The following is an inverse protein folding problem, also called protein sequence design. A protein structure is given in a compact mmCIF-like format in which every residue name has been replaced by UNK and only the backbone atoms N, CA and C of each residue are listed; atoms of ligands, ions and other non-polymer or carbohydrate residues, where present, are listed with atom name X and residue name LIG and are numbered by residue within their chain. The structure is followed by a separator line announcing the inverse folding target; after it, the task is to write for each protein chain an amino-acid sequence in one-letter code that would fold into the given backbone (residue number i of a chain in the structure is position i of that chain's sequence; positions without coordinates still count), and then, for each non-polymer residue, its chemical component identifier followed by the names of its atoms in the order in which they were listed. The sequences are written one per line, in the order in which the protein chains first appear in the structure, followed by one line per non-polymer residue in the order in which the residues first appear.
data_IF_629029373224
#
_entry.id   IF_629029373224
#
_cell.length_a   1.000
_cell.length_b   1.000
_cell.length_c   1.000
_cell.angle_alpha   90.00
_cell.angle_beta   90.00
_cell.angle_gamma   90.00
#
_symmetry.space_group_name_H-M   'P 1'
#
loop_
_entity.id
_entity.type
_entity.pdbx_description
1 polymer ?
#
# COMPACT_ATOMS: atom_id res chain seq x y z
N UNK A 1 51.34 -14.64 65.69
CA UNK A 1 51.18 -15.75 66.58
C UNK A 1 49.57 -16.58 66.53
N UNK A 2 49.67 -17.47 66.30
CA UNK A 2 48.11 -18.36 66.66
C UNK A 2 47.28 -18.43 65.41
N UNK A 3 47.00 -19.28 64.70
CA UNK A 3 47.23 -20.58 64.13
C UNK A 3 46.32 -21.74 64.35
N UNK A 4 45.47 -21.75 63.76
CA UNK A 4 44.20 -23.18 64.06
C UNK A 4 43.40 -23.49 64.25
N UNK A 5 42.16 -23.81 63.80
CA UNK A 5 41.70 -25.31 63.98
C UNK A 5 40.94 -25.14 63.25
N UNK A 6 39.98 -25.90 62.09
CA UNK A 6 39.55 -27.08 61.62
C UNK A 6 38.47 -27.04 62.47
N UNK A 7 37.13 -28.29 62.35
CA UNK A 7 36.58 -28.63 61.41
C UNK A 7 34.88 -29.30 61.84
N UNK A 8 34.55 -30.16 60.84
CA UNK A 8 33.01 -31.10 60.72
C UNK A 8 32.13 -30.20 61.25
N UNK A 9 30.92 -30.27 60.70
CA UNK A 9 30.34 -31.91 60.11
C UNK A 9 29.18 -32.20 61.46
N UNK A 10 28.10 -32.07 61.23
CA UNK A 10 26.82 -33.43 61.26
C UNK A 10 25.70 -32.70 61.88
N UNK A 11 24.60 -32.43 60.88
CA UNK A 11 23.25 -33.75 60.68
C UNK A 11 22.75 -33.84 61.49
N UNK A 12 21.26 -33.46 60.52
CA UNK A 12 19.88 -34.53 61.41
C UNK A 12 19.05 -34.27 62.45
N UNK A 13 17.41 -34.35 62.79
CA UNK A 13 16.37 -34.71 62.04
C UNK A 13 15.32 -33.54 62.71
N UNK A 14 14.64 -33.63 61.89
CA UNK A 14 12.70 -33.78 62.28
C UNK A 14 12.27 -32.58 63.35
N UNK A 15 11.18 -32.11 62.88
CA UNK A 15 9.30 -32.03 63.19
C UNK A 15 8.99 -31.21 61.60
N UNK A 16 7.79 -31.03 60.29
CA UNK A 16 6.97 -32.17 61.31
C UNK A 16 5.63 -31.37 60.82
N UNK A 17 5.73 -31.22 59.41
CA UNK A 17 4.11 -30.28 59.50
C UNK A 17 4.06 -30.98 57.67
N UNK A 18 2.60 -32.06 57.72
CA UNK A 18 2.26 -32.38 56.62
C UNK A 18 1.04 -31.41 56.21
N UNK A 19 0.96 -31.16 55.37
CA UNK A 19 0.23 -30.10 54.18
C UNK A 19 0.10 -30.58 53.00
N UNK A 20 -0.70 -31.37 52.40
CA UNK A 20 -1.42 -31.60 51.02
C UNK A 20 -0.40 -31.29 50.27
N UNK A 21 -0.51 -32.30 49.51
CA UNK A 21 -0.15 -32.72 47.89
C UNK A 21 -1.09 -31.61 47.18
N UNK A 22 -1.02 -30.62 46.75
CA UNK A 22 -1.49 -29.96 45.78
C UNK A 22 -0.94 -30.27 44.48
N UNK A 23 -1.18 -31.61 43.74
CA UNK A 23 -0.79 -31.64 42.37
C UNK A 23 -1.15 -29.95 41.50
N UNK A 24 0.16 -29.63 40.90
CA UNK A 24 0.03 -28.63 40.33
C UNK A 24 -1.42 -29.16 38.81
N UNK A 25 -2.46 -29.15 39.09
CA UNK A 25 -2.93 -29.14 37.77
C UNK A 25 -2.37 -28.69 36.69
N UNK A 26 -1.48 -29.23 35.70
CA UNK A 26 -1.24 -29.33 34.36
C UNK A 26 -2.28 -28.43 33.73
N UNK A 27 -2.19 -27.20 33.42
CA UNK A 27 -3.56 -26.47 32.46
C UNK A 27 -3.01 -27.19 31.24
N UNK A 28 -4.73 -27.85 31.18
CA UNK A 28 -4.53 -28.64 29.78
C UNK A 28 -5.28 -27.46 29.15
N UNK A 29 -4.64 -26.45 28.42
CA UNK A 29 -4.63 -25.46 28.06
C UNK A 29 -4.75 -25.92 26.36
N UNK A 30 -4.29 -26.98 25.91
CA UNK A 30 -4.15 -27.52 24.75
C UNK A 30 -4.88 -28.51 23.66
N UNK A 31 -5.62 -29.36 24.89
CA UNK A 31 -7.26 -29.97 24.11
C UNK A 31 -8.22 -29.09 23.70
N UNK A 32 -8.30 -28.07 24.10
CA UNK A 32 -9.25 -27.36 23.16
C UNK A 32 -8.61 -26.08 22.78
N UNK A 33 -7.84 -26.41 21.53
CA UNK A 33 -7.52 -25.14 20.95
C UNK A 33 -7.98 -26.10 19.59
N UNK A 34 -8.79 -25.86 18.35
CA UNK A 34 -9.22 -26.79 17.48
C UNK A 34 -8.07 -26.27 16.55
N UNK A 35 -7.11 -27.38 16.16
CA UNK A 35 -6.26 -27.46 15.07
C UNK A 35 -7.00 -26.66 13.75
N UNK A 36 -6.45 -25.61 13.82
CA UNK A 36 -7.12 -24.77 12.97
C UNK A 36 -5.91 -25.82 11.38
N UNK A 37 -6.49 -25.87 10.54
CA UNK A 37 -6.00 -26.84 9.52
C UNK A 37 -4.82 -25.87 9.24
N UNK A 38 -3.50 -25.98 8.94
CA UNK A 38 -2.62 -25.30 8.31
C UNK A 38 -3.01 -24.93 7.03
N UNK A 39 -3.84 -23.89 6.67
CA UNK A 39 -3.96 -23.51 5.51
C UNK A 39 -2.44 -23.38 4.75
N UNK A 40 -1.98 -24.01 3.41
CA UNK A 40 -0.76 -23.41 3.57
C UNK A 40 -1.00 -22.30 3.38
N UNK A 41 0.37 -21.29 3.50
CA UNK A 41 -0.05 -19.92 3.14
C UNK A 41 0.29 -18.90 1.82
N UNK A 42 0.26 -20.20 0.81
CA UNK A 42 0.01 -19.60 -0.15
C UNK A 42 -1.44 -19.66 -0.62
N UNK A 43 -2.12 -20.46 -0.34
CA UNK A 43 -3.90 -20.43 -0.60
C UNK A 43 -4.71 -18.99 -0.30
N UNK A 44 -3.65 -18.61 1.51
CA UNK A 44 -4.45 -17.24 2.11
C UNK A 44 -3.80 -16.13 1.06
N UNK A 45 -2.86 -16.08 0.47
CA UNK A 45 -2.41 -15.88 -0.34
C UNK A 45 -3.13 -15.40 -1.47
N UNK A 46 -3.54 -16.28 -2.22
CA UNK A 46 -4.24 -16.09 -2.88
C UNK A 46 -5.56 -15.39 -2.91
N UNK A 47 -6.47 -15.78 -2.10
CA UNK A 47 -7.46 -15.56 -1.37
C UNK A 47 -7.89 -13.98 -1.06
N UNK A 48 -6.37 -13.42 -0.32
CA UNK A 48 -6.10 -12.13 -0.17
C UNK A 48 -6.13 -11.26 -1.79
N UNK A 49 -5.49 -11.49 -2.92
CA UNK A 49 -4.98 -11.20 -4.12
C UNK A 49 -6.40 -11.03 -4.71
N UNK A 50 -7.40 -12.16 -4.56
CA UNK A 50 -8.79 -12.43 -5.08
C UNK A 50 -9.81 -11.46 -4.53
N UNK A 51 -9.66 -11.37 -2.98
CA UNK A 51 -10.42 -10.35 -2.65
C UNK A 51 -9.95 -8.61 -2.92
N UNK A 52 -8.90 -8.38 -3.02
CA UNK A 52 -8.78 -7.33 -3.88
C UNK A 52 -8.68 -7.31 -4.82
N UNK A 53 -8.78 -7.86 -6.01
CA UNK A 53 -9.17 -7.95 -7.26
C UNK A 53 -10.72 -7.79 -7.59
N UNK A 54 -11.35 -8.38 -6.50
CA UNK A 54 -12.79 -7.99 -6.41
C UNK A 54 -13.41 -6.80 -5.73
N UNK A 55 -12.09 -5.90 -4.95
CA UNK A 55 -12.68 -4.51 -4.74
C UNK A 55 -13.13 -3.84 -5.88
N UNK A 56 -14.53 -3.24 -6.00
CA UNK A 56 -14.89 -2.63 -6.82
C UNK A 56 -14.39 -0.98 -7.17
N UNK A 57 -14.08 -0.59 -8.17
CA UNK A 57 -13.36 0.64 -8.49
C UNK A 57 -14.71 1.63 -8.42
N UNK A 58 -14.16 2.76 -7.50
CA UNK A 58 -15.11 3.80 -7.46
C UNK A 58 -15.22 4.50 -9.07
N UNK A 59 -16.44 4.74 -9.79
CA UNK A 59 -15.44 5.81 -11.39
C UNK A 59 -16.16 6.71 -10.84
N UNK A 60 -16.79 7.35 -9.66
CA UNK A 60 -17.44 8.77 -9.25
C UNK A 60 -16.77 9.44 -9.20
N UNK A 61 -15.23 9.12 -9.14
CA UNK A 61 -13.92 10.15 -9.42
C UNK A 61 -13.53 10.62 -10.24
N UNK A 62 -13.99 10.08 -11.63
CA UNK A 62 -14.20 10.54 -12.79
C UNK A 62 -14.95 11.62 -13.41
N UNK A 63 -15.06 12.74 -14.11
CA UNK A 63 -16.01 13.51 -14.93
C UNK A 63 -15.96 13.08 -16.52
N UNK A 64 -15.14 12.31 -17.13
CA UNK A 64 -14.57 11.64 -18.56
C UNK A 64 -13.16 11.07 -18.38
N UNK A 65 -13.54 9.86 -19.26
CA UNK A 65 -12.56 9.56 -19.55
C UNK A 65 -12.64 8.98 -21.02
N UNK A 66 -11.59 8.84 -21.50
CA UNK A 66 -11.49 8.29 -23.44
C UNK A 66 -10.07 7.36 -23.51
N UNK A 67 -10.37 6.55 -24.61
CA UNK A 67 -9.46 5.73 -24.77
C UNK A 67 -9.05 5.99 -25.91
N UNK A 68 -7.77 6.37 -25.77
CA UNK A 68 -7.16 7.35 -26.95
C UNK A 68 -6.81 6.69 -28.46
N UNK A 69 -5.47 5.65 -27.66
CA UNK A 69 -4.96 4.83 -28.91
C UNK A 69 -4.65 3.16 -27.69
N UNK A 70 -5.51 2.11 -27.92
CA UNK A 70 -5.78 1.19 -27.25
C UNK A 70 -4.24 -0.07 -27.38
N UNK A 71 -3.55 0.53 -28.55
CA UNK A 71 -2.76 0.00 -29.07
C UNK A 71 -1.16 0.43 -28.19
N UNK A 72 -1.34 1.15 -28.24
CA UNK A 72 -0.27 2.02 -27.74
C UNK A 72 0.77 1.14 -26.42
N UNK A 73 2.10 0.89 -26.77
CA UNK A 73 2.75 0.11 -25.64
C UNK A 73 3.17 1.19 -24.35
N UNK A 74 2.27 0.81 -22.91
CA UNK A 74 2.31 1.64 -22.07
C UNK A 74 3.20 0.82 -20.98
N UNK A 75 4.33 0.08 -20.73
CA UNK A 75 4.43 -0.56 -19.36
C UNK A 75 4.40 -0.43 -17.97
N UNK A 76 3.57 -1.40 -17.38
CA UNK A 76 2.69 -0.75 -16.37
C UNK A 76 3.43 -0.53 -15.13
N UNK A 77 5.08 -0.86 -14.75
CA UNK A 77 5.81 -0.49 -14.45
C UNK A 77 6.01 0.87 -14.50
N UNK A 78 6.31 0.72 -15.20
CA UNK A 78 6.75 2.34 -16.00
C UNK A 78 6.00 3.54 -15.58
N UNK A 79 4.04 3.19 -15.69
CA UNK A 79 3.01 3.68 -15.87
C UNK A 79 3.41 4.48 -14.04
N UNK A 80 3.15 2.78 -13.68
CA UNK A 80 2.88 3.59 -11.99
C UNK A 80 4.38 4.35 -11.28
N UNK A 81 5.39 4.47 -11.78
CA UNK A 81 6.52 5.35 -11.85
C UNK A 81 6.26 6.62 -12.24
N UNK A 82 5.82 6.72 -12.96
CA UNK A 82 5.65 8.15 -13.85
C UNK A 82 4.24 8.73 -13.02
N UNK A 83 3.54 7.75 -12.86
CA UNK A 83 2.22 8.41 -12.05
C UNK A 83 2.61 8.99 -10.68
N UNK A 84 3.62 8.30 -9.99
CA UNK A 84 4.29 8.59 -8.93
C UNK A 84 5.33 10.17 -8.83
N UNK A 85 5.36 10.20 -10.27
CA UNK A 85 6.64 11.27 -10.68
C UNK A 85 6.30 12.73 -10.85
N UNK A 86 4.79 12.87 -11.07
CA UNK A 86 4.32 14.43 -11.43
C UNK A 86 4.46 14.99 -9.77
N UNK A 87 4.32 16.61 -10.14
CA UNK A 87 4.61 17.29 -9.29
C UNK A 87 5.70 17.78 -8.24
N UNK A 88 6.36 16.75 -9.22
CA UNK A 88 8.31 17.11 -8.71
C UNK A 88 8.33 15.86 -8.16
N UNK A 89 7.26 14.41 -7.71
CA UNK A 89 7.52 13.51 -6.98
C UNK A 89 6.12 13.76 -5.91
N UNK A 90 5.85 12.50 -5.62
CA UNK A 90 5.05 11.93 -4.54
C UNK A 90 5.52 10.73 -3.79
N UNK A 91 6.86 10.90 -3.25
CA UNK A 91 7.17 9.78 -2.54
C UNK A 91 6.93 10.28 -1.01
N UNK A 92 6.74 9.02 -0.20
CA UNK A 92 6.46 8.86 1.06
C UNK A 92 5.52 9.59 1.65
N UNK A 93 5.19 10.58 2.61
CA UNK A 93 4.24 11.24 3.59
C UNK A 93 3.77 12.91 2.42
N UNK A 94 4.19 12.59 0.96
CA UNK A 94 3.82 13.82 0.36
C UNK A 94 2.91 13.69 -0.09
N UNK A 95 1.44 13.73 0.49
CA UNK A 95 -0.14 13.84 0.25
C UNK A 95 -0.64 14.20 -0.57
N UNK A 96 -0.07 15.26 -1.31
CA UNK A 96 -0.48 16.68 -2.38
C UNK A 96 0.61 17.15 -3.32
N UNK A 97 0.33 17.69 -4.26
CA UNK A 97 1.00 18.56 -4.97
C UNK A 97 1.27 19.44 -4.52
N UNK A 98 2.70 19.53 -4.41
CA UNK A 98 3.66 21.11 -3.85
C UNK A 98 4.10 21.88 -4.67
N UNK A 99 3.97 23.23 -4.36
CA UNK A 99 4.15 24.56 -5.43
C UNK A 99 3.17 24.56 -6.16
N UNK A 100 1.67 24.17 -6.38
CA UNK A 100 0.29 24.32 -6.94
C UNK A 100 0.75 24.88 -8.18
N UNK A 101 1.36 24.13 -8.93
CA UNK A 101 1.83 23.67 -10.08
C UNK A 101 0.13 24.17 -11.02
N UNK A 102 0.43 25.20 -12.34
CA UNK A 102 -1.22 24.72 -13.43
C UNK A 102 -0.65 23.46 -14.11
N UNK A 103 0.33 23.13 -14.65
CA UNK A 103 0.55 21.78 -14.91
C UNK A 103 2.07 21.01 -14.71
N UNK A 104 1.79 19.78 -15.00
CA UNK A 104 2.95 19.33 -14.58
C UNK A 104 3.04 17.74 -14.99
N UNK A 105 4.55 17.09 -15.06
CA UNK A 105 4.34 16.02 -16.21
C UNK A 105 5.10 14.96 -15.33
N UNK A 106 5.14 13.73 -15.59
CA UNK A 106 5.64 12.63 -14.84
C UNK A 106 5.84 11.66 -15.94
N UNK A 107 7.18 11.76 -16.45
CA UNK A 107 7.68 10.96 -17.39
C UNK A 107 8.54 9.46 -16.65
N UNK A 108 7.93 7.96 -17.02
CA UNK A 108 9.00 7.09 -17.10
C UNK A 108 9.26 6.13 -18.21
N UNK A 109 10.19 5.88 -18.76
CA UNK A 109 10.17 4.70 -20.14
C UNK A 109 9.39 4.94 -20.63
N UNK A 110 8.34 3.91 -20.84
CA UNK A 110 7.23 3.77 -22.01
C UNK A 110 5.94 4.82 -21.73
N UNK A 111 5.82 5.51 -20.09
CA UNK A 111 4.73 6.26 -19.24
C UNK A 111 4.98 7.95 -19.19
N UNK A 112 4.66 8.53 -20.22
CA UNK A 112 4.15 9.73 -20.00
C UNK A 112 2.72 10.56 -19.36
N UNK A 113 2.99 11.09 -18.01
CA UNK A 113 1.45 11.84 -17.28
C UNK A 113 1.56 13.18 -17.65
N UNK A 114 0.90 13.74 -18.82
CA UNK A 114 0.80 15.53 -18.43
C UNK A 114 -0.47 15.36 -17.73
N UNK A 115 -0.85 16.41 -17.25
CA UNK A 115 -1.55 16.93 -16.14
C UNK A 115 -1.63 18.21 -15.93
N UNK A 116 -2.73 18.78 -16.28
CA UNK A 116 -3.49 20.16 -15.91
C UNK A 116 -4.19 20.52 -15.42
N UNK A 117 -4.48 21.77 -14.74
CA UNK A 117 -5.58 22.37 -13.56
C UNK A 117 -6.67 22.78 -14.88
N UNK A 118 -8.20 22.47 -15.13
CA UNK A 118 -8.72 22.80 -15.98
C UNK A 118 -8.99 24.23 -16.18
N UNK A 119 -9.57 24.68 -15.11
CA UNK A 119 -10.35 26.36 -14.76
C UNK A 119 -9.20 26.69 -14.67
N UNK A 120 -9.29 28.05 -15.68
CA UNK A 120 -8.22 29.33 -16.02
C UNK A 120 -7.98 29.67 -14.67
N UNK A 121 -6.39 29.68 -14.43
CA UNK A 121 -5.72 30.51 -13.12
C UNK A 121 -6.01 29.60 -12.33
N UNK A 122 -6.53 28.27 -12.30
CA UNK A 122 -6.43 27.45 -11.29
C UNK A 122 -5.07 26.63 -11.10
N UNK A 123 -4.86 26.38 -9.86
CA UNK A 123 -3.72 25.19 -10.07
C UNK A 123 -3.92 23.75 -9.63
N UNK A 124 -3.14 22.87 -9.94
CA UNK A 124 -3.40 21.60 -9.20
C UNK A 124 -3.19 21.78 -7.87
N UNK A 125 -4.11 20.80 -7.19
CA UNK A 125 -3.90 21.13 -5.95
C UNK A 125 -4.48 19.58 -5.29
N UNK A 126 -4.35 18.22 -6.30
CA UNK A 126 -5.16 16.97 -6.04
C UNK A 126 -3.95 16.41 -5.00
N UNK A 127 -4.59 15.66 -4.04
CA UNK A 127 -4.30 14.17 -3.05
C UNK A 127 -3.76 13.37 -3.86
N UNK A 128 -2.71 12.42 -3.39
CA UNK A 128 -2.27 11.54 -3.52
C UNK A 128 -3.08 10.06 -3.85
N UNK A 129 -3.51 10.26 -2.91
CA UNK A 129 -4.75 9.38 -2.65
C UNK A 129 -5.87 9.60 -4.15
N UNK A 130 -6.52 10.69 -4.27
CA UNK A 130 -7.43 11.06 -4.67
C UNK A 130 -6.54 11.00 -7.00
N UNK A 131 -5.79 11.14 -6.55
CA UNK A 131 -4.93 10.88 -8.07
C UNK A 131 -4.93 9.65 -8.03
N UNK A 132 -4.22 8.55 -7.59
CA UNK A 132 -4.19 7.58 -7.47
C UNK A 132 -5.83 6.55 -7.64
N UNK A 133 -6.59 7.07 -6.92
CA UNK A 133 -7.95 6.77 -7.19
C UNK A 133 -8.99 7.00 -8.63
N UNK A 134 -8.24 7.84 -9.20
CA UNK A 134 -8.73 8.58 -10.18
C UNK A 134 -8.07 7.88 -11.53
N UNK A 135 -6.65 7.64 -11.21
CA UNK A 135 -6.20 7.03 -12.23
C UNK A 135 -6.59 5.67 -12.39
N UNK A 136 -6.61 4.87 -11.43
CA UNK A 136 -7.12 3.22 -11.09
C UNK A 136 -8.53 3.31 -11.96
N UNK A 137 -9.43 4.48 -11.51
CA UNK A 137 -10.98 4.47 -12.34
C UNK A 137 -10.65 4.38 -13.88
N UNK A 138 -9.76 5.57 -14.41
CA UNK A 138 -9.65 5.19 -15.78
C UNK A 138 -9.12 4.21 -16.55
N UNK A 139 -7.76 3.54 -16.12
CA UNK A 139 -7.44 2.19 -16.28
C UNK A 139 -8.71 1.01 -16.22
N UNK A 140 -9.52 1.37 -15.28
CA UNK A 140 -10.81 0.04 -15.05
C UNK A 140 -11.48 0.57 -16.31
N UNK A 141 -11.99 1.65 -17.28
CA UNK A 141 -12.24 1.82 -18.68
C UNK A 141 -11.52 1.53 -19.86
N UNK A 142 -9.95 2.25 -19.69
CA UNK A 142 -9.40 1.60 -20.25
C UNK A 142 -7.95 1.11 -19.95
N UNK A 143 -7.99 -0.16 -20.21
CA UNK A 143 -7.29 -1.32 -19.39
C UNK A 143 -5.90 -1.15 -19.99
N UNK A 144 -5.37 -1.02 -21.38
CA UNK A 144 -4.19 -0.79 -22.36
C UNK A 144 -3.84 0.44 -23.15
N UNK A 145 -3.15 1.30 -23.78
CA UNK A 145 -3.13 1.71 -24.38
C UNK A 145 -2.81 3.57 -23.72
N UNK A 146 -3.09 4.18 -24.73
CA UNK A 146 -2.83 5.94 -24.08
C UNK A 146 -4.28 6.19 -23.90
N UNK A 147 -4.82 6.93 -23.07
CA UNK A 147 -6.09 7.72 -22.53
C UNK A 147 -5.66 9.06 -22.01
N UNK A 148 -6.81 9.60 -22.07
CA UNK A 148 -7.06 10.85 -21.33
C UNK A 148 -8.54 11.04 -20.22
N UNK A 149 -8.18 11.81 -19.43
CA UNK A 149 -9.00 11.21 -18.10
C UNK A 149 -9.26 12.61 -17.38
N UNK A 150 -9.99 13.02 -17.10
CA UNK A 150 -10.90 14.04 -16.17
C UNK A 150 -11.13 13.78 -14.70
N UNK A 151 -10.44 14.15 -13.75
CA UNK A 151 -10.56 13.65 -12.20
C UNK A 151 -11.50 14.50 -11.62
N UNK A 152 -12.53 14.53 -10.64
CA UNK A 152 -13.57 15.24 -10.11
C UNK A 152 -12.27 15.94 -8.80
N UNK A 153 -12.19 17.60 -8.89
CA UNK A 153 -11.98 18.68 -8.31
C UNK A 153 -10.32 18.39 -8.74
N UNK A 154 -9.08 18.46 -7.97
CA UNK A 154 -7.80 18.06 -7.12
C UNK A 154 -7.34 19.39 -7.93
N UNK A 155 -7.89 20.52 -8.46
CA UNK A 155 -7.58 21.60 -8.73
C UNK A 155 -7.95 22.72 -7.28
N UNK A 156 -7.09 23.64 -7.30
CA UNK A 156 -7.76 24.75 -6.50
C UNK A 156 -9.09 25.22 -6.86
N UNK A 157 -9.56 25.12 -7.95
CA UNK A 157 -10.91 25.33 -8.33
C UNK A 157 -10.89 24.60 -9.31
N UNK A 158 -12.20 24.06 -9.55
CA UNK A 158 -12.61 22.73 -10.56
C UNK A 158 -12.08 21.30 -10.69
N UNK A 159 -11.71 21.49 -11.92
CA UNK A 159 -10.91 19.59 -12.01
C UNK A 159 -9.93 19.74 -12.32
N UNK A 160 -9.06 18.23 -12.24
CA UNK A 160 -7.65 17.99 -12.94
C UNK A 160 -7.98 17.10 -14.28
N UNK A 161 -7.74 17.66 -15.22
CA UNK A 161 -7.57 16.62 -16.38
C UNK A 161 -5.92 16.20 -16.93
N UNK A 162 -6.13 14.87 -16.86
CA UNK A 162 -4.59 14.07 -17.72
C UNK A 162 -4.43 13.15 -19.04
N UNK A 163 -3.58 13.17 -19.74
CA UNK A 163 -3.43 12.23 -20.63
C UNK A 163 -2.34 11.43 -20.23
N UNK A 164 -2.22 10.51 -20.58
CA UNK A 164 -1.46 9.50 -20.57
C UNK A 164 -0.58 8.80 -21.57
N UNK A 165 0.32 8.98 -22.48
CA UNK A 165 1.11 8.80 -23.33
C UNK A 165 2.17 7.87 -23.67
N UNK A 166 2.57 6.35 -24.60
CA UNK A 166 3.71 6.47 -24.66
C UNK A 166 4.50 7.40 -25.54
N UNK A 167 5.47 8.37 -24.62
CA UNK A 167 6.13 9.53 -25.36
C UNK A 167 7.51 9.18 -26.40
N UNK A 168 7.84 7.78 -26.68
CA UNK A 168 8.50 7.14 -27.66
C UNK A 168 8.01 7.04 -29.03
N UNK A 169 6.34 7.13 -29.01
CA UNK A 169 5.62 6.95 -30.26
C UNK A 169 5.78 7.68 -31.18
N UNK A 170 6.22 9.16 -30.65
CA UNK A 170 6.43 10.17 -31.47
C UNK A 170 6.93 10.62 -32.21
N UNK A 171 8.53 9.03 -32.44
CA UNK A 171 9.67 9.86 -32.74
C UNK A 171 9.87 8.81 -34.10
N UNK A 172 8.81 7.91 -34.77
CA UNK A 172 8.50 7.64 -35.76
C UNK A 172 8.01 8.08 -36.74
#
# INVERSE_FOLDING_TARGET
MLTTKTLLQAVLIVAGAAAASAQPQGYKLLDKVPLMPRIPSHAKHHEVLQARSEKAVDHKVLVKVECLDPNQEIILHDETVAQLSICGGMPGSIDRCLGSPRETVGETGTALFTVTADAAGASIAISKEQWMHCVQAARDRCPTGSLSATCVGGASAGDVSFVLENPRNHDL
#
